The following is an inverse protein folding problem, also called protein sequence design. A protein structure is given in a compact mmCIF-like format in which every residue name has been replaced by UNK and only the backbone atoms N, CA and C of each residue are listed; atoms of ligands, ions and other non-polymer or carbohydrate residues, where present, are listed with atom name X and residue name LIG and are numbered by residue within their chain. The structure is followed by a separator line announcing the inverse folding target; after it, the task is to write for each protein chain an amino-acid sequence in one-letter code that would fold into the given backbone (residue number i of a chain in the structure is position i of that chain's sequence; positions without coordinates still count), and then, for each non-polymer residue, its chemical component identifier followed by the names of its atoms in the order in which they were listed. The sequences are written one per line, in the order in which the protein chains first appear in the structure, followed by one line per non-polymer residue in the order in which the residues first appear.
data_IF_200147694531
#
_entry.id   IF_200147694531
#
_cell.length_a   1.000
_cell.length_b   1.000
_cell.length_c   1.000
_cell.angle_alpha   90.00
_cell.angle_beta   90.00
_cell.angle_gamma   90.00
#
_symmetry.space_group_name_H-M   'P 1'
#
loop_
_entity.id
_entity.type
_entity.pdbx_description
1 polymer ?
#
# COMPACT_ATOMS: atom_id res chain seq x y z
N UNK A 1 -13.38 -6.42 4.94
CA UNK A 1 -13.54 -6.07 5.79
C UNK A 1 -12.13 -5.20 6.01
N UNK A 2 -12.41 -4.01 7.31
CA UNK A 2 -11.25 -3.59 7.29
C UNK A 2 -10.09 -3.95 8.55
N UNK A 3 -8.74 -3.97 8.34
CA UNK A 3 -8.11 -4.45 9.38
C UNK A 3 -6.76 -3.03 10.01
N UNK A 4 -6.04 -3.36 10.69
CA UNK A 4 -4.91 -2.50 11.31
C UNK A 4 -3.89 -2.84 11.12
N UNK A 5 -2.98 -2.16 10.63
CA UNK A 5 -1.36 -2.20 10.63
C UNK A 5 -0.69 -1.44 11.51
N UNK A 6 0.19 -2.10 12.87
CA UNK A 6 0.86 -1.95 13.90
C UNK A 6 2.37 -1.52 13.54
N UNK A 7 2.51 -0.53 13.27
CA UNK A 7 4.27 -0.18 13.13
C UNK A 7 4.79 0.38 14.15
N UNK A 8 6.32 -0.02 14.18
CA UNK A 8 6.77 1.30 14.64
C UNK A 8 7.97 0.40 15.35
N UNK A 9 9.03 1.48 16.35
CA UNK A 9 10.59 0.75 17.16
C UNK A 9 10.17 -0.41 17.77
N UNK A 10 11.28 -1.24 18.27
CA UNK A 10 11.02 -1.62 19.45
C UNK A 10 11.00 -1.11 20.85
N UNK A 11 10.58 -1.37 21.84
CA UNK A 11 9.69 -0.87 22.68
C UNK A 11 9.04 0.25 22.67
N UNK A 12 8.40 0.63 21.61
CA UNK A 12 7.41 1.56 21.48
C UNK A 12 6.06 0.94 22.21
N UNK A 13 5.99 0.23 22.95
CA UNK A 13 4.23 0.06 23.37
C UNK A 13 3.28 -1.11 22.18
N UNK A 14 4.60 -1.49 21.11
CA UNK A 14 3.14 -2.00 20.04
C UNK A 14 2.30 -3.11 20.54
N UNK A 15 3.38 -4.22 21.09
CA UNK A 15 2.81 -5.21 21.86
C UNK A 15 1.83 -5.55 22.74
N UNK A 16 1.80 -4.09 23.43
CA UNK A 16 0.48 -3.71 24.36
C UNK A 16 -0.50 -3.56 24.11
N UNK A 17 -0.52 -1.85 23.02
CA UNK A 17 -1.59 -2.26 21.62
C UNK A 17 -2.15 -2.84 20.74
N UNK A 18 -1.28 -3.89 20.40
CA UNK A 18 -1.96 -5.06 19.94
C UNK A 18 -3.15 -5.74 20.38
N UNK A 19 -2.12 -6.50 22.02
CA UNK A 19 -2.95 -7.01 22.63
C UNK A 19 -4.79 -6.37 22.71
N UNK A 20 -4.74 -4.86 23.11
CA UNK A 20 -6.33 -4.47 23.79
C UNK A 20 -7.07 -4.59 22.01
N UNK A 21 -6.48 -4.41 21.14
CA UNK A 21 -6.93 -4.23 19.41
C UNK A 21 -7.43 -5.75 19.46
N UNK A 22 -6.70 -7.09 19.75
CA UNK A 22 -7.61 -8.12 19.39
C UNK A 22 -8.71 -8.39 20.60
N UNK A 23 -7.95 -8.02 21.66
CA UNK A 23 -9.11 -8.31 23.13
C UNK A 23 -10.09 -7.35 22.38
N UNK A 24 -10.19 -6.01 21.56
CA UNK A 24 -11.58 -5.49 21.46
C UNK A 24 -12.00 -5.94 20.38
N UNK A 25 -11.34 -6.39 19.28
CA UNK A 25 -12.41 -6.61 18.39
C UNK A 25 -12.22 -8.00 18.13
N UNK A 26 -11.91 -9.14 18.49
CA UNK A 26 -11.36 -10.12 18.55
C UNK A 26 -10.56 -10.78 17.24
N UNK A 27 -9.83 -10.15 16.66
CA UNK A 27 -9.36 -9.92 15.01
C UNK A 27 -8.09 -10.85 15.02
N UNK A 28 -7.68 -11.94 14.46
CA UNK A 28 -6.38 -12.67 14.46
C UNK A 28 -5.43 -11.95 14.21
N UNK A 29 -4.26 -11.74 15.10
CA UNK A 29 -2.97 -10.65 14.89
C UNK A 29 -2.25 -11.67 14.03
N UNK A 30 -1.51 -11.44 12.86
CA UNK A 30 -0.46 -11.93 12.32
C UNK A 30 0.86 -10.83 12.04
N UNK A 31 2.13 -11.43 12.85
CA UNK A 31 3.13 -10.97 13.19
C UNK A 31 3.88 -11.13 11.84
N UNK A 32 4.46 -10.56 10.74
CA UNK A 32 4.77 -10.36 10.04
C UNK A 32 7.02 -10.48 10.57
N UNK A 33 7.21 -11.86 11.09
CA UNK A 33 8.68 -11.95 11.27
C UNK A 33 10.03 -11.67 9.80
N UNK A 34 10.37 -10.72 10.14
CA UNK A 34 11.48 -10.40 9.00
C UNK A 34 12.32 -11.32 8.60
N UNK A 35 11.88 -12.04 7.35
CA UNK A 35 12.61 -12.53 6.53
C UNK A 35 13.96 -12.04 6.05
N UNK A 36 15.11 -12.49 5.71
CA UNK A 36 15.34 -11.70 4.58
C UNK A 36 14.97 -12.64 3.12
N UNK A 37 14.59 -11.32 3.23
CA UNK A 37 13.96 -11.52 1.65
C UNK A 37 12.19 -11.28 2.11
N UNK A 38 11.50 -10.48 2.25
CA UNK A 38 9.96 -10.46 2.52
C UNK A 38 9.58 -10.84 0.64
N UNK A 39 8.50 -12.06 1.52
CA UNK A 39 7.55 -12.43 0.17
C UNK A 39 6.39 -11.31 -0.05
N UNK A 40 6.90 -10.28 -1.08
CA UNK A 40 5.27 -9.60 -1.53
C UNK A 40 4.22 -10.27 -1.93
N UNK A 41 3.86 -11.23 -2.64
CA UNK A 41 2.87 -12.07 -2.73
C UNK A 41 2.56 -12.59 -1.69
N UNK A 42 3.46 -12.80 -0.67
CA UNK A 42 2.36 -13.80 0.65
C UNK A 42 1.96 -12.44 1.39
N UNK A 43 2.19 -11.55 1.44
CA UNK A 43 1.66 -10.01 1.78
C UNK A 43 0.43 -9.47 1.59
N UNK A 44 0.60 -9.41 0.12
CA UNK A 44 -0.37 -8.83 -0.28
C UNK A 44 -1.93 -10.40 -0.60
N UNK A 45 -1.60 -11.69 -0.03
CA UNK A 45 -2.32 -12.49 0.22
C UNK A 45 -3.28 -12.07 1.36
N UNK A 46 -1.88 -11.83 2.18
CA UNK A 46 -2.32 -12.03 4.04
C UNK A 46 -2.84 -10.33 4.06
N UNK A 47 -3.33 -9.19 3.02
CA UNK A 47 -3.81 -8.23 3.12
C UNK A 47 -5.72 -8.36 2.48
N UNK A 48 -5.92 -9.49 2.14
CA UNK A 48 -7.04 -10.36 1.39
C UNK A 48 -7.25 -11.19 2.39
N UNK A 49 -6.88 -11.64 3.34
CA UNK A 49 -7.82 -12.21 4.76
C UNK A 49 -8.25 -11.31 6.16
N UNK A 50 -8.58 -10.09 5.42
CA UNK A 50 -9.16 -9.23 6.80
C UNK A 50 -10.37 -9.80 7.03
N UNK A 51 -10.70 -9.55 8.14
CA UNK A 51 -9.94 -8.25 8.90
C UNK A 51 -9.24 -9.62 9.40
N UNK A 52 -8.13 -8.22 9.83
CA UNK A 52 -6.42 -9.06 10.48
C UNK A 52 -5.75 -7.98 11.32
N UNK A 53 -4.93 -8.18 12.31
CA UNK A 53 -4.46 -6.95 12.93
C UNK A 53 -2.69 -7.29 12.36
N UNK A 54 -2.11 -6.68 11.44
CA UNK A 54 -0.77 -6.40 11.46
C UNK A 54 0.77 -6.81 12.37
N UNK A 55 1.20 -7.16 13.37
CA UNK A 55 2.22 -6.57 13.70
C UNK A 55 3.49 -6.24 13.40
N UNK A 56 4.00 -4.95 12.96
CA UNK A 56 4.90 -5.29 11.75
C UNK A 56 4.53 -5.19 10.09
N UNK A 57 4.34 -4.91 9.14
CA UNK A 57 4.23 -5.39 8.04
C UNK A 57 4.92 -4.93 6.94
N UNK A 58 4.30 -3.61 6.47
CA UNK A 58 5.52 -3.24 5.10
C UNK A 58 5.95 -2.15 5.07
N UNK A 59 6.19 -1.33 6.42
CA UNK A 59 7.11 -0.59 6.49
C UNK A 59 8.15 -1.02 7.41
N UNK A 60 8.27 -1.86 7.77
CA UNK A 60 9.25 -2.67 9.02
C UNK A 60 10.09 -3.11 8.00
N UNK A 61 9.98 -3.73 7.31
CA UNK A 61 10.93 -4.43 6.18
C UNK A 61 12.05 -3.17 5.52
N UNK A 62 11.26 -2.19 5.40
CA UNK A 62 12.25 -1.59 4.91
C UNK A 62 12.91 -0.44 5.95
N UNK A 63 12.19 0.09 6.83
CA UNK A 63 12.96 0.27 8.14
C UNK A 63 14.23 0.00 8.47
N UNK A 64 13.85 -1.23 8.42
CA UNK A 64 14.60 -2.12 9.59
C UNK A 64 16.06 -2.39 8.54
N UNK A 65 15.56 -2.42 7.19
CA UNK A 65 16.73 -2.45 6.05
C UNK A 65 17.56 -1.45 5.89
N UNK A 66 16.91 -0.96 5.60
CA UNK A 66 17.86 0.87 5.68
C UNK A 66 18.02 1.32 7.02
N UNK A 67 18.11 1.19 7.96
CA UNK A 67 18.35 1.68 9.65
C UNK A 67 19.80 0.40 9.84
N UNK A 68 19.20 -0.39 9.61
CA UNK A 68 20.66 -1.57 10.05
C UNK A 68 21.04 -3.08 9.37
N UNK A 69 20.72 -2.83 8.00
CA UNK A 69 21.14 -3.54 7.19
C UNK A 69 22.13 -2.79 5.96
N UNK A 70 21.98 -3.54 4.68
CA UNK A 70 22.69 -3.37 3.20
C UNK A 70 21.47 -2.68 2.66
N UNK A 71 20.41 -1.88 3.01
CA UNK A 71 19.33 -1.55 2.50
C UNK A 71 18.01 -1.62 2.75
N UNK A 72 17.08 -1.10 1.99
CA UNK A 72 15.51 -1.52 2.15
C UNK A 72 15.08 -2.99 1.49
N UNK A 73 14.49 -3.91 2.21
CA UNK A 73 13.90 -5.04 1.56
C UNK A 73 12.70 -5.05 0.36
N UNK A 74 11.62 -3.91 0.81
CA UNK A 74 10.66 -3.62 -0.41
C UNK A 74 11.35 -2.18 -1.27
N UNK A 75 10.94 -1.92 -2.25
CA UNK A 75 11.32 -1.15 -3.02
C UNK A 75 10.33 0.06 -2.96
N UNK A 76 10.38 1.17 -3.48
CA UNK A 76 9.11 2.40 -3.40
C UNK A 76 7.87 1.65 -4.29
N UNK A 77 8.10 1.06 -5.09
CA UNK A 77 6.88 0.70 -6.06
C UNK A 77 6.50 -0.60 -5.61
N UNK A 78 6.85 -1.47 -4.38
CA UNK A 78 6.12 -2.61 -3.32
C UNK A 78 5.29 -1.80 -2.93
N UNK A 79 6.12 -0.86 -2.23
CA UNK A 79 5.13 -0.31 -0.67
C UNK A 79 4.02 0.52 -1.45
N UNK A 80 4.24 1.24 -2.62
CA UNK A 80 3.06 1.98 -2.85
C UNK A 80 2.14 1.14 -3.68
N UNK A 81 2.02 -0.65 -4.19
CA UNK A 81 1.66 -1.47 -4.42
C UNK A 81 0.60 -1.49 -3.25
N UNK A 82 1.30 -2.05 -2.09
CA UNK A 82 0.55 -2.61 -0.46
C UNK A 82 -0.37 -1.83 -0.49
N UNK A 83 0.06 -0.43 -0.23
CA UNK A 83 -0.16 0.71 0.20
C UNK A 83 -1.75 0.96 -0.76
N UNK A 84 -2.06 0.93 -1.76
CA UNK A 84 -3.12 1.06 -2.64
C UNK A 84 -3.89 -0.17 -2.04
N UNK A 85 -3.77 -1.61 -1.61
CA UNK A 85 -4.55 -2.47 -1.68
C UNK A 85 -4.63 -2.05 0.01
N UNK A 86 -3.78 -1.95 0.58
CA UNK A 86 -4.66 -1.56 2.18
C UNK A 86 -5.60 -0.43 2.29
N UNK A 87 -5.09 0.67 1.85
CA UNK A 87 -5.98 1.75 0.93
C UNK A 87 -7.51 1.16 0.61
N UNK A 88 -7.48 -0.03 -0.53
CA UNK A 88 -8.48 -0.19 -0.83
C UNK A 88 -9.99 -1.28 -0.09
N UNK A 89 -8.77 -1.76 0.98
CA UNK A 89 -9.81 -2.64 2.10
C UNK A 89 -10.05 -1.85 3.32
N UNK A 90 -9.29 -0.95 2.91
CA UNK A 90 -9.95 0.21 4.77
C UNK A 90 -9.00 -0.23 5.58
N UNK A 91 -7.61 -0.39 5.30
CA UNK A 91 -6.59 -0.75 6.41
C UNK A 91 -6.39 0.69 6.68
N UNK A 92 -5.68 0.88 8.20
CA UNK A 92 -5.66 1.90 8.75
C UNK A 92 -3.73 1.44 9.33
N UNK A 93 -3.32 2.16 9.18
CA UNK A 93 -1.93 2.59 9.97
C UNK A 93 -1.33 2.67 11.32
N UNK A 94 -0.85 2.34 11.99
CA UNK A 94 -0.84 2.70 13.68
C UNK A 94 0.59 2.38 13.78
N UNK A 95 0.99 3.73 13.41
CA UNK A 95 2.39 3.85 14.18
C UNK A 95 2.56 4.21 15.85
N UNK A 96 3.45 3.47 16.02
CA UNK A 96 3.37 3.19 17.76
C UNK A 96 4.99 4.17 17.85
N UNK A 97 4.98 5.32 18.45
CA UNK A 97 6.23 6.29 18.90
C UNK A 97 6.17 6.74 20.60
N UNK A 98 7.31 6.45 21.35
CA UNK A 98 7.15 6.88 22.28
C UNK A 98 8.91 7.23 22.55
N UNK A 99 9.16 8.40 23.72
CA UNK A 99 10.05 8.65 23.76
C UNK A 99 11.59 7.89 23.85
N UNK A 100 12.14 8.14 23.43
CA UNK A 100 13.95 6.62 23.00
C UNK A 100 13.92 6.38 24.54
N UNK A 101 14.07 7.19 25.89
CA UNK A 101 14.55 6.65 26.69
C UNK A 101 14.11 5.95 27.63
N UNK A 102 12.44 5.87 27.06
CA UNK A 102 11.37 4.99 27.39
C UNK A 102 11.88 3.79 26.50
N UNK A 103 11.72 3.49 25.28
CA UNK A 103 12.02 2.64 24.72
C UNK A 103 13.21 2.03 24.89
N UNK A 104 14.43 2.23 24.85
CA UNK A 104 15.23 1.95 25.88
C UNK A 104 15.29 1.20 27.28
N UNK A 105 14.54 1.63 28.15
CA UNK A 105 14.42 0.98 29.21
C UNK A 105 13.14 -0.41 29.52
N UNK A 106 12.49 0.09 28.23
CA UNK A 106 11.42 -1.23 27.76
C UNK A 106 12.48 -2.23 27.08
N UNK A 107 13.42 -2.42 25.72
CA UNK A 107 14.24 -2.89 25.39
C UNK A 107 15.05 -4.20 26.02
N UNK A 108 15.27 -2.86 27.48
CA UNK A 108 15.85 -3.87 28.52
C UNK A 108 15.70 -5.34 29.19
N UNK A 109 13.97 -5.41 29.24
CA UNK A 109 13.19 -6.34 29.54
C UNK A 109 13.58 -7.52 29.10
N UNK A 110 13.53 -7.46 27.46
CA UNK A 110 13.32 -8.30 26.09
C UNK A 110 14.71 -9.05 25.87
N UNK A 111 14.71 -9.94 26.25
CA UNK A 111 15.91 -10.79 26.29
C UNK A 111 16.43 -11.53 24.90
N UNK A 112 14.83 -11.36 23.72
CA UNK A 112 15.02 -11.79 22.39
C UNK A 112 15.29 -10.42 21.88
N UNK A 113 15.53 -9.63 22.09
CA UNK A 113 16.20 -8.59 20.90
C UNK A 113 17.47 -8.44 20.48
N UNK A 114 17.36 -8.43 19.23
CA UNK A 114 18.83 -8.19 18.58
C UNK A 114 20.06 -7.15 19.39
N UNK A 115 20.86 -7.38 19.30
CA UNK A 115 21.42 -6.56 20.02
C UNK A 115 21.94 -5.37 19.05
N UNK A 116 21.81 -5.40 17.62
CA UNK A 116 21.97 -3.86 17.07
C UNK A 116 20.55 -2.97 17.17
N UNK A 117 19.59 -3.28 18.09
CA UNK A 117 18.85 -2.41 18.40
C UNK A 117 18.63 -1.93 19.49
N UNK A 118 19.54 -2.43 20.42
CA UNK A 118 19.66 -2.05 21.55
C UNK A 118 20.50 -1.01 21.74
N UNK A 119 21.44 -0.64 21.09
CA UNK A 119 22.01 0.89 20.73
C UNK A 119 21.41 2.24 20.67
N UNK A 120 21.19 3.53 21.46
CA UNK A 120 20.42 4.48 21.40
C UNK A 120 20.47 5.43 19.73
N UNK A 121 21.97 5.00 19.15
CA UNK A 121 22.03 5.21 17.80
C UNK A 121 21.15 4.66 16.70
N UNK A 122 21.14 3.22 17.16
CA UNK A 122 20.28 2.62 16.05
C UNK A 122 18.93 2.71 15.99
N UNK A 123 18.45 3.18 17.43
CA UNK A 123 17.01 3.06 17.70
C UNK A 123 16.31 4.35 16.89
N UNK A 124 17.33 5.62 17.09
CA UNK A 124 17.30 7.10 16.67
C UNK A 124 16.92 7.00 14.87
N UNK A 125 17.71 5.80 14.35
CA UNK A 125 17.74 5.76 13.02
C UNK A 125 16.42 5.12 12.73
N UNK A 126 16.44 4.12 13.49
CA UNK A 126 14.80 2.99 13.34
C UNK A 126 13.63 4.08 12.90
N UNK A 127 13.75 5.24 13.84
CA UNK A 127 12.57 5.95 13.95
C UNK A 127 12.87 7.10 13.23
N UNK A 128 14.05 7.41 12.66
CA UNK A 128 14.20 8.56 11.73
C UNK A 128 13.38 8.16 10.32
N UNK A 129 13.68 6.73 10.24
CA UNK A 129 12.97 5.95 8.87
C UNK A 129 11.60 5.64 8.69
N UNK A 130 11.17 5.25 9.85
CA UNK A 130 9.50 5.21 10.20
C UNK A 130 8.55 6.87 10.08
N UNK A 131 9.42 7.93 10.52
CA UNK A 131 9.18 9.08 10.16
C UNK A 131 8.80 9.81 9.05
N UNK A 132 10.02 9.65 8.11
CA UNK A 132 10.10 9.44 6.43
C UNK A 132 8.95 8.84 5.80
N UNK A 133 8.50 7.37 6.07
CA UNK A 133 7.63 6.50 5.88
C UNK A 133 6.47 7.16 6.15
N UNK A 134 6.31 7.82 7.42
CA UNK A 134 5.14 8.49 7.66
C UNK A 134 4.72 9.20 6.78
N UNK A 135 5.59 10.46 6.61
CA UNK A 135 5.64 11.76 5.44
C UNK A 135 5.47 11.73 4.12
N UNK A 136 5.31 10.08 3.76
CA UNK A 136 5.64 9.60 2.21
C UNK A 136 4.49 9.14 2.35
N UNK A 137 4.07 8.09 3.29
CA UNK A 137 3.04 6.84 2.68
C UNK A 137 1.46 7.42 2.51
N UNK A 138 0.96 7.40 1.31
CA UNK A 138 -0.30 7.54 0.87
C UNK A 138 -1.32 6.90 2.14
N UNK A 139 -1.16 6.06 2.64
CA UNK A 139 -1.84 5.20 3.62
C UNK A 139 -1.90 6.11 4.93
N UNK A 140 -3.51 6.10 5.11
CA UNK A 140 -4.06 6.69 6.40
C UNK A 140 -2.98 6.00 7.76
N UNK A 141 -2.17 7.08 8.56
CA UNK A 141 -1.52 6.57 9.04
C UNK A 141 -1.95 7.07 10.52
N UNK A 142 -2.20 6.41 12.02
CA UNK A 142 -2.12 7.60 12.90
C UNK A 142 -1.03 7.47 13.98
N UNK A 143 -0.36 8.19 14.50
CA UNK A 143 0.65 8.20 15.74
C UNK A 143 0.05 7.69 16.83
N UNK A 144 0.46 7.14 17.04
CA UNK A 144 0.48 6.76 18.74
C UNK A 144 1.21 6.70 19.58
N UNK A 145 0.94 7.58 20.71
CA UNK A 145 2.07 7.41 22.10
C UNK A 145 1.27 7.11 23.39
N UNK A 146 1.17 5.85 24.13
CA UNK A 146 0.32 5.43 24.94
C UNK A 146 0.72 6.07 26.43
N UNK A 147 1.98 6.88 26.52
CA UNK A 147 2.00 7.86 27.62
C UNK A 147 1.11 9.35 27.40
N UNK A 148 1.42 10.11 26.02
CA UNK A 148 -0.08 10.97 25.55
C UNK A 148 -0.97 10.81 25.90
N UNK A 149 -1.73 9.52 25.27
CA UNK A 149 -3.19 9.11 24.96
C UNK A 149 -3.24 8.01 25.41
N UNK A 150 -5.20 7.63 26.28
CA UNK A 150 -5.58 6.50 26.06
C UNK A 150 -6.13 5.43 25.29
N UNK A 151 -5.54 3.82 25.71
CA UNK A 151 -6.61 3.17 24.62
C UNK A 151 -7.69 3.51 23.70
N UNK A 152 -8.84 3.73 24.91
CA UNK A 152 -10.14 4.04 24.52
C UNK A 152 -10.18 5.46 23.33
N UNK A 153 -9.53 6.54 23.67
CA UNK A 153 -9.17 7.52 22.67
C UNK A 153 -8.98 6.63 21.36
N UNK A 154 -7.89 5.96 21.18
CA UNK A 154 -7.19 5.22 20.06
C UNK A 154 -8.53 4.41 19.24
N UNK A 155 -9.61 3.71 20.39
CA UNK A 155 -10.21 2.37 19.48
C UNK A 155 -11.43 3.13 19.00
N UNK A 156 -12.00 4.57 19.67
CA UNK A 156 -12.71 5.64 19.33
C UNK A 156 -12.79 5.91 18.05
N UNK A 157 -11.07 6.41 17.81
CA UNK A 157 -10.89 7.00 16.35
C UNK A 157 -10.81 6.33 15.13
N UNK A 158 -10.09 4.85 15.77
CA UNK A 158 -10.01 3.44 14.79
C UNK A 158 -11.34 3.49 14.27
N UNK A 159 -12.32 3.00 15.00
CA UNK A 159 -13.78 2.95 14.66
C UNK A 159 -14.50 4.04 13.46
N UNK A 160 -14.12 5.18 13.65
CA UNK A 160 -14.10 6.36 12.68
C UNK A 160 -13.44 6.13 11.36
N UNK A 161 -11.96 5.92 11.82
CA UNK A 161 -11.31 5.97 10.21
C UNK A 161 -11.35 4.30 9.72
N UNK A 162 -11.79 3.59 10.06
CA UNK A 162 -11.90 2.09 9.58
C UNK A 162 -13.12 2.48 8.22
N UNK A 163 -12.30 2.64 6.89
CA UNK A 163 -12.69 3.32 5.81
C UNK A 163 -14.00 2.06 5.16
N UNK A 164 -14.63 2.88 4.45
CA UNK A 164 -14.94 1.65 3.02
C UNK A 164 -14.19 0.71 2.72
N UNK A 165 -14.68 -0.86 2.28
CA UNK A 165 -13.93 -1.18 1.60
C UNK A 165 -14.28 -0.55 0.12
N UNK A 166 -13.72 -1.42 -1.25
CA UNK A 166 -13.32 -1.10 -2.07
C UNK A 166 -13.74 -2.41 -2.68
N UNK A 167 -14.14 -2.51 -4.43
CA UNK A 167 -14.20 -3.54 -5.16
C UNK A 167 -13.04 -4.76 -4.82
N UNK A 168 -13.03 -5.56 -4.98
CA UNK A 168 -11.53 -6.61 -5.05
C UNK A 168 -11.28 -6.68 -6.13
N UNK A 169 -10.07 -6.92 -6.24
CA UNK A 169 -9.40 -6.80 -7.82
C UNK A 169 -8.78 -5.05 -8.09
N UNK A 170 -9.20 -4.23 -7.10
CA UNK A 170 -8.68 -2.75 -7.29
C UNK A 170 -7.45 -2.51 -6.57
N UNK A 171 -7.21 -1.78 -6.46
CA UNK A 171 -6.16 -0.58 -5.71
C UNK A 171 -6.37 0.71 -5.84
N UNK A 172 -5.88 1.60 -4.17
CA UNK A 172 -6.33 2.65 -4.33
C UNK A 172 -7.35 2.82 -3.43
N UNK A 173 -7.74 4.29 -3.77
CA UNK A 173 -8.82 4.92 -3.43
C UNK A 173 -10.07 4.02 -3.21
N UNK A 174 -10.91 3.79 -2.59
CA UNK A 174 -12.12 3.12 -2.54
C UNK A 174 -13.38 3.89 -3.02
N UNK A 175 -13.28 5.26 -2.83
CA UNK A 175 -14.22 6.18 -3.64
C UNK A 175 -13.00 6.87 -4.73
N UNK A 176 -12.67 6.74 -5.83
CA UNK A 176 -11.55 7.29 -6.39
C UNK A 176 -12.10 8.49 -7.19
N UNK A 177 -11.76 9.70 -7.98
CA UNK A 177 -12.23 10.69 -8.89
C UNK A 177 -11.80 10.17 -10.20
N UNK A 178 -10.90 9.69 -10.07
CA UNK A 178 -10.00 9.14 -11.04
C UNK A 178 -9.48 7.49 -11.27
N UNK A 179 -10.15 6.76 -11.99
CA UNK A 179 -9.96 5.30 -12.09
C UNK A 179 -9.57 5.15 -13.07
N UNK A 180 -8.40 4.26 -13.89
CA UNK A 180 -7.52 3.92 -14.09
C UNK A 180 -7.68 2.21 -14.40
N UNK A 181 -7.98 1.72 -15.81
CA UNK A 181 -8.61 0.14 -16.15
C UNK A 181 -7.41 -0.24 -17.07
N UNK A 182 -6.21 -1.30 -16.77
CA UNK A 182 -5.48 -2.13 -17.30
C UNK A 182 -6.31 -2.82 -18.60
N UNK A 183 -5.33 -3.69 -19.37
CA UNK A 183 -5.64 -4.81 -19.95
C UNK A 183 -5.83 -5.76 -19.34
N UNK A 184 -5.94 -6.81 -19.48
CA UNK A 184 -5.67 -8.23 -19.00
C UNK A 184 -4.44 -8.77 -19.17
N UNK A 185 -3.57 -9.10 -17.90
CA UNK A 185 -2.47 -10.08 -17.84
C UNK A 185 -2.65 -11.23 -18.78
N UNK A 186 -1.62 -10.96 -19.78
CA UNK A 186 -1.68 -12.31 -20.39
C UNK A 186 -1.02 -13.34 -19.46
N UNK A 187 -0.57 -13.75 -18.69
CA UNK A 187 -0.13 -15.08 -17.84
C UNK A 187 -1.59 -14.67 -16.09
N UNK A 188 -2.63 -15.38 -16.88
CA UNK A 188 -3.29 -15.76 -16.06
C UNK A 188 -3.06 -15.94 -14.44
N UNK A 189 -2.69 -15.10 -13.78
CA UNK A 189 -1.73 -15.52 -12.56
C UNK A 189 -1.38 -16.53 -12.35
N UNK A 190 -0.40 -17.38 -12.66
CA UNK A 190 -0.18 -18.88 -11.86
C UNK A 190 -0.08 -19.28 -10.52
N UNK A 191 -0.29 -18.01 -9.73
CA UNK A 191 -0.18 -18.04 -8.22
C UNK A 191 -1.67 -17.33 -7.83
N UNK A 192 -2.26 -17.03 -8.27
CA UNK A 192 -4.39 -16.75 -8.31
C UNK A 192 -3.98 -15.02 -7.56
N UNK A 193 -3.01 -13.98 -7.56
CA UNK A 193 -3.58 -12.76 -7.20
C UNK A 193 -3.20 -11.59 -8.80
N UNK A 194 -4.32 -11.56 -8.87
CA UNK A 194 -4.06 -10.69 -10.27
C UNK A 194 -4.41 -9.19 -9.98
N UNK A 195 -3.16 -8.12 -9.73
CA UNK A 195 -2.55 -7.25 -9.39
C UNK A 195 -2.78 -6.51 -10.07
N UNK A 196 -3.16 -5.23 -10.53
CA UNK A 196 -2.94 -4.33 -11.89
C UNK A 196 -1.45 -4.36 -11.88
N UNK A 197 -0.80 -3.89 -13.09
CA UNK A 197 0.20 -3.88 -13.62
C UNK A 197 1.44 -3.69 -12.75
N UNK A 198 1.89 -4.78 -11.81
CA UNK A 198 2.03 -5.13 -10.54
C UNK A 198 3.04 -6.69 -11.07
N UNK A 199 4.41 -7.00 -11.47
CA UNK A 199 4.99 -8.15 -12.16
C UNK A 199 6.30 -8.43 -11.15
N UNK A 200 5.53 -9.31 -10.02
CA UNK A 200 6.59 -9.99 -9.44
C UNK A 200 7.52 -10.90 -9.64
N UNK A 201 8.89 -10.57 -8.90
CA UNK A 201 10.24 -11.04 -10.02
C UNK A 201 10.69 -10.95 -10.53
N UNK A 202 10.61 -9.79 -11.38
CA UNK A 202 11.35 -8.87 -12.18
C UNK A 202 11.67 -7.61 -11.67
N UNK A 203 12.69 -7.57 -11.71
CA UNK A 203 14.20 -6.31 -11.49
C UNK A 203 12.98 -4.91 -11.90
N UNK A 204 12.79 -4.04 -10.94
CA UNK A 204 12.40 -2.84 -11.09
C UNK A 204 12.92 -2.27 -12.56
N UNK A 205 13.54 -2.33 -12.71
CA UNK A 205 14.43 -1.87 -14.54
C UNK A 205 13.17 -2.38 -15.43
N UNK A 206 12.56 -3.67 -15.38
CA UNK A 206 12.13 -4.56 -16.40
C UNK A 206 10.46 -4.48 -16.01
N UNK A 207 9.93 -4.03 -14.85
CA UNK A 207 8.35 -3.64 -14.57
C UNK A 207 7.45 -2.83 -15.38
N UNK A 208 6.74 -3.54 -15.59
CA UNK A 208 5.47 -2.92 -16.28
C UNK A 208 5.06 -1.63 -15.94
N UNK A 209 4.47 -1.57 -14.45
CA UNK A 209 4.03 -0.47 -13.79
C UNK A 209 4.62 0.22 -13.00
N UNK A 210 5.77 0.24 -12.68
CA UNK A 210 7.15 1.67 -12.63
C UNK A 210 7.08 2.70 -13.48
N UNK A 211 6.47 2.55 -15.43
CA UNK A 211 6.16 2.91 -15.88
C UNK A 211 5.44 4.25 -16.03
N UNK A 212 4.14 3.67 -15.43
CA UNK A 212 2.57 4.03 -15.03
C UNK A 212 2.91 4.49 -13.61
N UNK A 213 3.51 3.87 -12.54
CA UNK A 213 3.62 4.97 -11.27
C UNK A 213 4.11 6.08 -11.31
N UNK A 214 5.57 6.08 -12.38
CA UNK A 214 6.26 7.14 -12.34
C UNK A 214 5.73 8.24 -12.94
N UNK A 215 4.71 7.80 -14.37
CA UNK A 215 3.54 8.74 -14.79
C UNK A 215 2.40 9.24 -13.77
N UNK A 216 1.89 8.63 -12.72
CA UNK A 216 0.89 8.92 -11.81
C UNK A 216 1.78 9.78 -11.00
N UNK A 217 2.58 9.77 -10.18
CA UNK A 217 3.52 10.65 -9.60
C UNK A 217 3.99 11.48 -10.07
N UNK A 218 4.32 11.69 -10.99
CA UNK A 218 4.83 13.17 -11.63
C UNK A 218 3.46 13.72 -11.83
N UNK A 219 2.69 13.54 -11.90
CA UNK A 219 0.99 14.16 -12.51
C UNK A 219 0.02 14.13 -11.40
N UNK A 220 0.82 14.33 -9.69
CA UNK A 220 -0.01 14.43 -8.50
C UNK A 220 -1.13 13.11 -8.45
N UNK A 221 -0.51 12.29 -9.09
CA UNK A 221 -2.08 11.17 -9.43
C UNK A 221 -1.43 9.87 -7.83
N UNK A 222 -1.81 10.58 -6.51
CA UNK A 222 -1.50 9.65 -6.10
C UNK A 222 -2.48 9.21 -5.49
N UNK A 223 -2.60 7.86 -4.57
CA UNK A 223 -4.22 6.95 -3.95
C UNK A 223 -4.82 8.21 -2.50
N UNK A 224 -4.02 8.99 -1.87
CA UNK A 224 -4.59 10.07 -0.97
C UNK A 224 -5.32 11.37 -1.79
N UNK A 225 -5.38 11.49 -3.30
CA UNK A 225 -5.69 12.46 -4.51
C UNK A 225 -7.01 11.58 -5.28
N UNK A 226 -7.36 10.51 -4.73
CA UNK A 226 -8.93 9.51 -4.88
C UNK A 226 -8.09 8.98 -6.56
N UNK A 227 -7.08 8.55 -6.80
CA UNK A 227 -7.02 7.66 -7.34
C UNK A 227 -7.36 5.98 -7.07
N UNK A 228 -7.51 5.51 -8.15
CA UNK A 228 -7.81 3.74 -7.97
C UNK A 228 -6.74 3.37 -9.65
N UNK A 229 -6.49 1.54 -9.42
CA UNK A 229 -6.70 1.12 -10.76
C UNK A 229 -6.92 -0.22 -10.83
N UNK A 230 -8.11 -0.45 -12.02
CA UNK A 230 -7.87 -2.45 -11.94
C UNK A 230 -7.53 -3.02 -13.26
N UNK A 231 -7.64 -3.98 -13.35
CA UNK A 231 -7.74 -5.02 -14.57
C UNK A 231 -9.04 -4.74 -15.01
N UNK A 232 -9.11 -4.64 -16.38
CA UNK A 232 -10.67 -5.41 -17.23
C UNK A 232 -11.11 -6.06 -16.81
N UNK A 233 -9.92 -7.31 -17.03
CA UNK A 233 -10.01 -8.76 -16.89
C UNK A 233 -11.48 -9.29 -15.77
N UNK A 234 -11.96 -10.64 -16.14
CA UNK A 234 -12.88 -11.40 -14.97
C UNK A 234 -13.96 -10.43 -14.56
N UNK A 235 -13.68 -9.14 -14.67
CA UNK A 235 -14.82 -8.21 -14.01
C UNK A 235 -15.86 -8.17 -14.12
N UNK A 236 -17.04 -7.58 -13.84
CA UNK A 236 -18.40 -6.90 -14.07
C UNK A 236 -17.94 -5.62 -13.93
N UNK A 237 -17.19 -4.58 -15.25
CA UNK A 237 -16.96 -3.48 -15.09
C UNK A 237 -17.91 -2.37 -14.90
N UNK A 238 -19.38 -2.71 -15.69
CA UNK A 238 -20.35 -1.52 -14.62
C UNK A 238 -20.78 -1.92 -13.27
N UNK A 239 -20.41 -3.45 -12.71
CA UNK A 239 -20.55 -3.39 -10.94
C UNK A 239 -19.47 -2.54 -10.12
N UNK A 240 -18.14 -2.72 -10.94
CA UNK A 240 -16.89 -2.24 -10.20
C UNK A 240 -16.80 -0.60 -10.43
N UNK A 241 -17.89 -0.10 -11.77
CA UNK A 241 -17.77 1.43 -11.87
C UNK A 241 -18.33 1.83 -10.69
N UNK A 242 -19.99 1.34 -10.32
CA UNK A 242 -20.92 1.97 -9.37
C UNK A 242 -20.16 1.39 -7.86
N UNK A 243 -19.48 0.58 -7.60
CA UNK A 243 -19.10 0.63 -6.85
C UNK A 243 -18.10 1.23 -5.83
N UNK A 244 -17.41 2.01 -6.81
CA UNK A 244 -16.16 3.16 -6.94
C UNK A 244 -17.28 4.12 -6.56
N UNK A 245 -18.69 4.08 -6.76
CA UNK A 245 -19.42 5.48 -6.89
C UNK A 245 -18.76 6.23 -8.48
N UNK A 246 -19.10 6.04 -9.65
CA UNK A 246 -19.35 6.17 -10.44
C UNK A 246 -17.89 7.42 -11.10
N UNK A 247 -17.05 7.09 -10.42
CA UNK A 247 -15.54 8.08 -11.04
C UNK A 247 -15.27 9.35 -12.42
N UNK A 248 -15.66 10.36 -11.99
CA UNK A 248 -15.78 11.56 -12.93
C UNK A 248 -14.51 11.12 -13.87
N UNK A 249 -13.66 10.41 -13.60
CA UNK A 249 -12.25 10.36 -15.02
C UNK A 249 -12.55 8.61 -15.04
N UNK A 250 -12.73 8.49 -16.13
CA UNK A 250 -12.10 6.57 -16.06
C UNK A 250 -11.09 7.15 -17.74
N UNK A 251 -10.07 6.30 -17.19
CA UNK A 251 -9.00 5.89 -17.99
C UNK A 251 -8.33 4.94 -18.53
N UNK A 252 -8.59 4.63 -19.72
CA UNK A 252 -8.37 2.82 -20.56
C UNK A 252 -7.31 3.12 -21.04
N UNK A 253 -6.23 2.33 -20.10
CA UNK A 253 -4.93 1.46 -19.92
C UNK A 253 -4.52 0.66 -21.06
N UNK A 254 -5.26 0.98 -22.74
CA UNK A 254 -4.94 0.28 -23.60
C UNK A 254 -6.03 -0.18 -24.15
N UNK A 255 -6.25 -1.38 -25.07
CA UNK A 255 -6.83 -0.97 -26.20
C UNK A 255 -8.00 -2.21 -25.99
N UNK A 256 -7.95 -3.25 -25.06
CA UNK A 256 -8.61 -4.24 -24.33
C UNK A 256 -9.30 -3.42 -23.68
N UNK A 257 -9.15 -2.85 -22.65
CA UNK A 257 -9.61 -2.23 -21.51
C UNK A 257 -10.33 -0.96 -22.17
N UNK A 258 -9.96 -0.39 -22.90
CA UNK A 258 -10.97 0.36 -23.88
C UNK A 258 -12.13 -0.19 -24.18
N UNK A 259 -12.23 -1.05 -25.06
CA UNK A 259 -12.99 -2.38 -26.03
C UNK A 259 -14.09 -2.61 -24.69
N UNK A 260 -13.51 -2.91 -24.23
CA UNK A 260 -14.74 -3.60 -22.36
C UNK A 260 -15.11 -2.42 -21.65
N UNK A 261 -14.59 -1.21 -21.23
CA UNK A 261 -14.92 -0.31 -20.73
C UNK A 261 -16.82 0.31 -22.12
N UNK A 262 -16.02 0.14 -23.10
CA UNK A 262 -16.88 0.99 -24.31
C UNK A 262 -18.23 -0.66 -24.35
N UNK A 263 -18.03 -1.16 -24.44
CA UNK A 263 -19.11 -2.54 -24.11
C UNK A 263 -20.02 -2.42 -22.79
N UNK A 264 -19.28 -2.02 -22.06
CA UNK A 264 -19.82 -2.04 -20.64
C UNK A 264 -20.63 -0.30 -20.41
N UNK A 265 -20.85 0.53 -21.46
CA UNK A 265 -21.37 2.04 -21.67
C UNK A 265 -20.36 2.79 -20.66
N UNK A 266 -19.30 2.43 -20.63
CA UNK A 266 -18.53 2.81 -19.89
C UNK A 266 -17.91 4.49 -20.40
N UNK A 267 -18.20 5.84 -20.54
CA UNK A 267 -17.48 6.68 -21.17
C UNK A 267 -15.43 6.49 -20.33
N UNK A 268 -14.92 7.08 -21.25
CA UNK A 268 -13.22 6.70 -21.01
C UNK A 268 -12.19 7.05 -21.87
N UNK A 269 -11.62 8.30 -21.40
CA UNK A 269 -10.27 8.69 -21.96
C UNK A 269 -9.40 7.24 -22.32
N UNK A 270 -8.94 7.37 -23.19
CA UNK A 270 -7.63 6.27 -24.41
C UNK A 270 -5.78 6.77 -23.35
N UNK A 271 -5.55 6.14 -23.28
CA UNK A 271 -3.67 6.11 -23.17
C UNK A 271 -3.34 4.52 -23.55
N UNK A 272 -1.83 4.43 -24.46
CA UNK A 272 -1.90 3.54 -24.70
C UNK A 272 -1.31 2.16 -23.62
N UNK A 273 -1.28 1.20 -23.73
CA UNK A 273 -0.90 0.35 -22.46
C UNK A 273 0.53 0.38 -21.81
N UNK A 274 1.05 0.79 -20.52
CA UNK A 274 2.67 1.26 -20.49
C UNK A 274 3.68 -0.19 -20.94
N UNK A 275 3.20 -1.28 -20.85
CA UNK A 275 4.26 -2.10 -21.64
C UNK A 275 3.78 -1.89 -23.15
N UNK A 276 2.78 -1.46 -23.79
CA UNK A 276 2.98 -0.58 -25.18
C UNK A 276 4.12 -0.32 -25.59
N UNK A 277 4.39 1.08 -24.01
CA UNK A 277 4.70 2.12 -24.53
C UNK A 277 6.42 2.10 -24.16
N UNK A 278 6.57 1.06 -22.94
CA UNK A 278 7.82 0.82 -23.17
C UNK A 278 8.83 -0.16 -24.47
N UNK A 279 7.61 -1.22 -25.13
CA UNK A 279 8.33 -1.41 -26.10
C UNK A 279 8.50 -0.37 -27.20
N UNK A 280 8.28 0.16 -27.51
CA UNK A 280 7.93 0.94 -28.62
C UNK A 280 8.53 2.47 -28.39
N UNK A 281 8.10 2.54 -27.37
CA UNK A 281 8.60 4.41 -27.00
C UNK A 281 9.60 4.18 -25.50
N UNK A 282 10.43 3.49 -25.65
CA UNK A 282 11.55 3.50 -24.26
C UNK A 282 12.41 4.44 -24.20
N UNK A 283 12.67 5.16 -25.03
CA UNK A 283 13.43 6.46 -25.33
C UNK A 283 12.53 7.51 -24.39
N UNK A 284 11.26 7.74 -24.72
CA UNK A 284 10.28 8.82 -23.95
C UNK A 284 9.48 8.84 -23.19
N UNK A 285 10.01 8.07 -21.89
CA UNK A 285 8.98 7.81 -20.74
C UNK A 285 8.22 9.42 -20.18
N UNK A 286 8.67 10.49 -20.27
CA UNK A 286 7.95 11.66 -20.61
C UNK A 286 6.92 11.61 -21.41
N UNK A 287 7.05 11.36 -22.47
CA UNK A 287 5.96 11.40 -23.35
C UNK A 287 4.83 10.64 -22.77
N UNK A 288 4.65 9.40 -22.32
CA UNK A 288 4.22 8.95 -21.52
C UNK A 288 3.54 9.40 -20.09
N UNK A 289 4.48 9.76 -19.55
CA UNK A 289 3.98 11.21 -18.31
C UNK A 289 2.77 12.28 -18.69
N UNK A 290 2.99 12.74 -20.05
CA UNK A 290 2.29 13.68 -20.42
C UNK A 290 0.91 13.49 -21.13
N UNK A 291 1.00 11.89 -21.89
CA UNK A 291 0.14 11.26 -22.01
C UNK A 291 -1.22 11.64 -20.92
N UNK A 292 -0.74 10.99 -19.73
CA UNK A 292 -1.77 10.83 -18.58
C UNK A 292 -2.09 11.95 -18.17
N UNK A 293 -1.05 13.30 -18.57
CA UNK A 293 -1.59 14.52 -18.22
C UNK A 293 -2.66 15.25 -18.87
N UNK A 294 -2.42 14.91 -20.40
CA UNK A 294 -3.42 15.11 -21.11
C UNK A 294 -4.80 15.05 -21.20
N UNK A 295 -5.11 13.38 -20.69
CA UNK A 295 -6.36 12.74 -20.34
C UNK A 295 -7.20 12.82 -19.06
N UNK A 296 -6.29 13.17 -18.11
CA UNK A 296 -6.95 13.57 -16.83
C UNK A 296 -6.91 15.22 -16.33
N UNK A 297 -6.64 16.04 -17.02
CA UNK A 297 -6.63 17.29 -17.06
C UNK A 297 -7.35 17.74 -17.99
N UNK A 298 -8.52 16.94 -18.52
CA UNK A 298 -9.68 17.60 -19.85
C UNK A 298 -10.98 17.08 -18.31
#
# INVERSE_FOLDING_TARGET
MPGIVVEGCDGSGKTTLIRVLRDHFHWPVVHVVQPHNPDILQMMRLIECSPVIFDRFHWSPVVYGEALREGPELTPYDLWALDGMLMNRGFINVYCETDINTMLRNNVKEEQLWEAVRTKSSIKRIIHEYRMLEQTSQLTCYLYDYRAETTDTLLDLIKTMVGFEGPRGVQGHPQPTTWFVGDERADKGAKGISIPFYDVGISDQLVTGTLLHRALIENDLTWNKRVALSNSAGEDLQTVYSQLGEPATVVALGRVAAGRLADARIPAAYVPHPQWWRRFNHHDPNGYVKKIQEVVGR
#
